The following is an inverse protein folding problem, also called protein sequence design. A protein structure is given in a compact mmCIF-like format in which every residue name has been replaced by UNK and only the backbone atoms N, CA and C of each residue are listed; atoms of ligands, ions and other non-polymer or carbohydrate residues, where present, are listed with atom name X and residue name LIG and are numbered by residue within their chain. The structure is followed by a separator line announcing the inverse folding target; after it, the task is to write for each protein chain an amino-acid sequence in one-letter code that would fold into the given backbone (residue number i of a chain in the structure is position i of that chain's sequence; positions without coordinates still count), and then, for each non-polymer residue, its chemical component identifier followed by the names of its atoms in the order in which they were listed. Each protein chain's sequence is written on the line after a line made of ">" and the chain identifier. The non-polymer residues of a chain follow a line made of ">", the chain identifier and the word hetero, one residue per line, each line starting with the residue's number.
data_IF_297125370527
#
_entry.id   IF_297125370527
#
_cell.length_a   1.000
_cell.length_b   1.000
_cell.length_c   1.000
_cell.angle_alpha   90.00
_cell.angle_beta   90.00
_cell.angle_gamma   90.00
#
_symmetry.space_group_name_H-M   'P 1'
#
loop_
_entity.id
_entity.type
_entity.pdbx_description
1 polymer ?
#
# COMPACT_ATOMS: atom_id res chain seq x y z
N UNK A 1 24.71 17.02 48.76
CA UNK A 1 24.85 15.35 48.35
C UNK A 1 23.88 15.62 46.77
N UNK A 2 24.43 15.66 46.00
CA UNK A 2 23.47 15.30 44.71
C UNK A 2 24.82 14.59 43.67
N UNK A 3 24.21 13.39 43.59
CA UNK A 3 25.22 12.56 42.82
C UNK A 3 25.44 12.26 41.74
N UNK A 4 26.51 12.63 40.91
CA UNK A 4 27.06 12.67 39.67
C UNK A 4 26.39 11.60 38.82
N UNK A 5 25.79 12.08 37.64
CA UNK A 5 24.93 10.74 36.75
C UNK A 5 26.45 10.51 35.97
N UNK A 6 26.46 8.88 35.72
CA UNK A 6 28.08 8.65 34.79
C UNK A 6 27.59 8.67 33.10
N UNK A 7 28.37 9.08 32.62
CA UNK A 7 28.13 9.14 31.22
C UNK A 7 28.27 8.43 30.51
N UNK A 8 27.85 7.60 29.28
CA UNK A 8 27.28 6.66 28.16
C UNK A 8 28.41 6.52 27.39
N UNK A 9 29.10 5.83 27.97
CA UNK A 9 30.29 4.56 27.48
C UNK A 9 30.03 4.63 25.72
N UNK A 10 30.78 5.46 25.21
CA UNK A 10 30.96 5.18 23.80
C UNK A 10 31.56 4.24 23.13
N UNK A 11 31.04 3.01 22.37
CA UNK A 11 31.30 1.95 22.04
C UNK A 11 32.76 1.98 21.17
N UNK A 12 33.30 2.07 21.60
CA UNK A 12 34.90 2.04 20.69
C UNK A 12 34.82 0.82 19.75
N UNK A 13 34.86 1.53 18.24
CA UNK A 13 35.38 0.68 17.10
C UNK A 13 36.72 0.26 17.47
N UNK A 14 36.80 -0.59 17.14
CA UNK A 14 38.67 -1.01 17.61
C UNK A 14 39.22 -1.56 15.38
N UNK A 15 40.47 -1.11 15.70
CA UNK A 15 41.07 -0.56 14.06
C UNK A 15 41.04 -1.82 13.61
N UNK A 16 40.34 -1.95 12.41
CA UNK A 16 40.28 -2.38 11.31
C UNK A 16 41.83 -2.98 10.85
N UNK A 17 42.41 -4.09 11.54
CA UNK A 17 43.28 -4.90 11.33
C UNK A 17 43.55 -5.42 9.26
N UNK A 18 44.07 -5.21 9.00
CA UNK A 18 44.64 -5.41 7.18
C UNK A 18 45.01 -6.53 7.60
N UNK A 19 44.70 -7.43 6.06
CA UNK A 19 45.27 -8.96 5.80
C UNK A 19 46.34 -9.10 6.11
N UNK A 20 46.01 -10.61 6.30
CA UNK A 20 47.19 -11.62 6.16
C UNK A 20 46.68 -12.48 5.37
N UNK A 21 47.31 -12.81 4.09
CA UNK A 21 47.32 -13.16 2.87
C UNK A 21 47.78 -14.40 2.62
N UNK A 22 46.82 -15.34 3.41
CA UNK A 22 47.61 -17.15 3.03
C UNK A 22 47.02 -17.61 1.80
N UNK A 23 47.47 -17.73 1.17
CA UNK A 23 47.06 -18.65 0.06
C UNK A 23 47.29 -20.20 0.11
N UNK A 24 45.99 -20.63 0.66
CA UNK A 24 46.17 -21.91 0.24
C UNK A 24 44.71 -22.07 -1.02
N UNK A 25 45.43 -22.45 -2.44
CA UNK A 25 44.10 -22.24 -3.63
C UNK A 25 43.30 -23.13 -2.69
N UNK A 26 41.98 -23.08 -2.47
CA UNK A 26 40.93 -24.16 -2.28
C UNK A 26 39.83 -23.46 -3.28
N UNK A 27 39.24 -24.30 -4.14
CA UNK A 27 38.36 -24.53 -5.20
C UNK A 27 36.94 -23.20 -4.72
N UNK A 28 36.91 -22.00 -4.91
CA UNK A 28 35.73 -21.38 -4.56
C UNK A 28 34.66 -22.36 -4.53
N UNK A 29 34.74 -22.94 -5.47
CA UNK A 29 33.20 -23.79 -5.78
C UNK A 29 32.88 -24.93 -4.87
N UNK A 30 34.19 -25.11 -4.02
CA UNK A 30 33.31 -26.59 -3.17
C UNK A 30 32.51 -25.89 -1.83
N UNK A 31 32.92 -24.61 -1.67
CA UNK A 31 32.27 -23.63 -0.02
C UNK A 31 30.89 -23.58 -0.29
N UNK A 32 30.41 -23.85 -1.46
CA UNK A 32 28.82 -23.67 -1.82
C UNK A 32 27.83 -24.87 -2.26
N UNK A 33 27.91 -26.09 -2.10
CA UNK A 33 27.62 -27.32 -2.20
C UNK A 33 26.26 -27.37 -1.06
N UNK A 34 25.42 -27.40 -2.11
CA UNK A 34 23.94 -26.60 -1.67
C UNK A 34 23.43 -28.41 -1.27
N UNK A 35 23.20 -28.75 -0.54
CA UNK A 35 22.49 -29.98 -0.05
C UNK A 35 21.18 -29.88 0.48
N UNK A 36 20.32 -30.68 -0.30
CA UNK A 36 18.88 -30.51 0.34
C UNK A 36 18.30 -31.20 1.45
N UNK A 37 17.55 -30.65 2.37
CA UNK A 37 17.09 -31.52 3.52
C UNK A 37 16.08 -32.54 2.97
N UNK A 38 16.25 -33.58 4.08
CA UNK A 38 15.52 -34.98 3.91
C UNK A 38 14.17 -34.61 4.15
N UNK A 39 13.89 -33.72 5.11
CA UNK A 39 12.62 -33.58 5.82
C UNK A 39 11.99 -32.51 4.87
N UNK A 40 12.70 -30.81 4.60
CA UNK A 40 11.73 -30.14 3.87
C UNK A 40 12.35 -29.28 2.57
N UNK A 41 13.19 -30.28 1.99
CA UNK A 41 13.87 -30.41 0.52
C UNK A 41 14.13 -28.87 0.74
N UNK A 42 14.10 -28.02 1.42
CA UNK A 42 15.20 -26.70 1.02
C UNK A 42 16.98 -26.99 1.47
N UNK A 43 17.61 -26.23 0.54
CA UNK A 43 18.95 -26.73 -0.05
C UNK A 43 19.49 -26.09 0.81
N UNK A 44 20.42 -25.87 1.52
CA UNK A 44 21.29 -25.56 2.65
C UNK A 44 23.11 -25.88 2.53
N UNK A 45 24.02 -24.73 2.76
CA UNK A 45 25.35 -24.85 3.17
C UNK A 45 25.29 -26.60 3.66
N UNK A 46 26.69 -27.17 3.69
CA UNK A 46 26.94 -28.08 4.86
C UNK A 46 26.56 -27.64 5.89
N UNK A 47 27.71 -26.91 6.90
CA UNK A 47 27.41 -25.88 7.93
C UNK A 47 26.48 -25.38 8.80
N UNK A 48 25.11 -24.78 7.36
CA UNK A 48 23.98 -25.12 8.00
C UNK A 48 23.17 -25.81 7.77
N UNK A 49 23.16 -26.58 7.23
CA UNK A 49 22.27 -27.62 7.42
C UNK A 49 22.10 -28.73 8.45
N UNK A 50 23.28 -28.68 9.41
CA UNK A 50 23.38 -29.87 10.68
C UNK A 50 22.27 -28.94 11.65
N UNK A 51 22.51 -27.78 11.38
CA UNK A 51 21.87 -26.70 12.51
C UNK A 51 20.33 -26.62 11.78
N UNK A 52 20.14 -26.78 10.37
CA UNK A 52 18.94 -27.13 10.15
C UNK A 52 18.03 -28.31 10.84
N UNK A 53 18.62 -29.79 10.44
CA UNK A 53 18.46 -30.49 10.95
C UNK A 53 17.76 -30.67 11.77
N UNK A 54 18.73 -30.66 12.86
CA UNK A 54 17.80 -30.40 14.56
C UNK A 54 16.32 -29.79 14.51
N UNK A 55 16.51 -28.35 14.10
CA UNK A 55 15.23 -27.67 14.15
C UNK A 55 14.29 -28.21 12.98
N UNK A 56 14.23 -29.28 12.12
CA UNK A 56 13.31 -29.26 10.77
C UNK A 56 13.11 -30.48 11.15
N UNK A 57 13.62 -31.33 11.88
CA UNK A 57 13.27 -32.51 12.62
C UNK A 57 11.47 -32.82 13.57
N UNK A 58 11.65 -31.88 13.89
CA UNK A 58 10.57 -31.30 14.67
C UNK A 58 9.82 -30.32 14.00
N UNK A 59 9.47 -31.22 12.72
CA UNK A 59 8.30 -30.15 12.10
C UNK A 59 7.07 -29.23 12.95
N UNK A 60 6.95 -28.36 13.24
CA UNK A 60 6.15 -27.46 13.79
C UNK A 60 4.93 -27.62 12.90
N UNK A 61 3.65 -28.21 12.95
CA UNK A 61 2.51 -27.86 12.31
C UNK A 61 2.70 -26.96 11.79
N UNK A 62 1.93 -26.77 10.16
CA UNK A 62 1.88 -25.40 10.07
C UNK A 62 0.75 -24.45 10.66
N UNK A 63 0.85 -23.33 11.31
CA UNK A 63 0.21 -22.51 11.99
C UNK A 63 -1.42 -21.98 11.45
N UNK A 64 -2.12 -22.46 11.91
CA UNK A 64 -3.90 -22.63 11.32
C UNK A 64 -3.76 -21.01 11.43
N UNK A 65 -4.31 -20.77 9.53
CA UNK A 65 -4.69 -19.00 9.41
C UNK A 65 -5.30 -18.52 10.29
N UNK A 66 -4.93 -17.51 11.18
CA UNK A 66 -5.63 -16.82 12.00
C UNK A 66 -6.71 -15.94 11.61
N UNK A 67 -8.21 -16.36 11.72
CA UNK A 67 -8.92 -15.65 11.06
C UNK A 67 -9.98 -14.66 11.74
N UNK A 68 -9.32 -13.41 11.69
CA UNK A 68 -9.63 -12.42 12.16
C UNK A 68 -11.11 -12.43 12.90
N UNK A 69 -12.12 -12.86 11.55
CA UNK A 69 -13.54 -12.52 11.77
C UNK A 69 -13.99 -13.94 12.88
N UNK A 70 -13.53 -14.66 12.58
CA UNK A 70 -13.66 -15.80 13.54
C UNK A 70 -12.96 -15.84 15.34
N UNK A 71 -11.92 -14.73 15.06
CA UNK A 71 -11.96 -14.65 16.81
C UNK A 71 -12.46 -12.85 17.01
N UNK A 72 -13.01 -12.52 16.18
CA UNK A 72 -13.90 -11.56 16.50
C UNK A 72 -15.50 -11.91 17.71
N UNK A 73 -15.89 -12.78 16.52
CA UNK A 73 -17.21 -13.81 16.65
C UNK A 73 -17.31 -14.62 18.12
N UNK A 74 -15.80 -15.38 18.18
CA UNK A 74 -15.83 -15.90 19.11
C UNK A 74 -16.18 -15.64 20.35
N UNK A 75 -17.18 -16.06 21.36
CA UNK A 75 -17.38 -15.98 22.82
C UNK A 75 -18.53 -14.80 22.53
N UNK A 76 -19.05 -14.11 21.38
CA UNK A 76 -20.42 -13.24 21.20
C UNK A 76 -21.23 -13.90 21.11
N UNK A 77 -22.59 -13.64 20.94
CA UNK A 77 -23.77 -14.14 19.94
C UNK A 77 -23.68 -14.20 18.54
N UNK A 78 -22.93 -13.47 17.88
CA UNK A 78 -22.38 -13.62 16.70
C UNK A 78 -21.56 -15.34 16.03
N UNK A 79 -21.13 -15.52 17.27
CA UNK A 79 -20.26 -17.10 16.92
C UNK A 79 -22.00 -18.24 16.42
N UNK A 80 -22.83 -17.63 17.36
CA UNK A 80 -23.66 -19.00 16.90
C UNK A 80 -24.46 -18.63 15.59
N UNK A 81 -24.38 -17.25 15.50
CA UNK A 81 -25.30 -17.18 14.06
C UNK A 81 -24.81 -17.03 12.94
N UNK A 82 -23.19 -17.07 13.07
CA UNK A 82 -22.09 -18.04 12.26
C UNK A 82 -22.05 -18.88 11.88
N UNK A 83 -22.57 -19.86 12.36
CA UNK A 83 -22.70 -21.91 12.59
C UNK A 83 -23.89 -22.13 12.36
N UNK A 84 -25.26 -21.19 12.71
CA UNK A 84 -26.66 -21.80 12.17
C UNK A 84 -26.96 -21.04 10.66
N UNK A 85 -26.54 -19.93 10.20
CA UNK A 85 -26.48 -18.89 9.34
C UNK A 85 -25.48 -19.96 8.34
N UNK A 86 -25.90 -20.58 7.44
CA UNK A 86 -24.55 -20.67 6.11
C UNK A 86 -25.21 -19.66 5.22
N UNK A 87 -24.22 -18.72 5.14
CA UNK A 87 -23.79 -17.59 4.19
C UNK A 87 -25.42 -17.97 3.12
N UNK A 88 -25.98 -16.89 3.60
CA UNK A 88 -27.27 -16.71 2.60
C UNK A 88 -26.27 -16.17 1.09
N UNK A 89 -27.11 -17.04 0.51
CA UNK A 89 -26.33 -17.23 -1.29
C UNK A 89 -27.22 -16.05 -1.93
N UNK A 90 -26.63 -14.25 -0.99
CA UNK A 90 -27.07 -13.53 -1.91
C UNK A 90 -25.74 -13.47 -3.19
N UNK A 91 -26.31 -13.73 -4.58
CA UNK A 91 -25.62 -14.19 -5.14
C UNK A 91 -24.49 -12.36 -5.44
N UNK A 92 -23.28 -13.13 -4.99
CA UNK A 92 -22.37 -12.18 -5.25
C UNK A 92 -22.37 -11.41 -6.27
N UNK A 93 -22.57 -10.28 -6.31
CA UNK A 93 -22.46 -9.81 -7.56
C UNK A 93 -21.28 -9.27 -8.45
N UNK A 94 -21.07 -10.04 -9.74
CA UNK A 94 -20.11 -10.44 -10.18
C UNK A 94 -19.60 -9.02 -10.26
N UNK A 95 -18.19 -8.30 -9.99
CA UNK A 95 -17.50 -7.14 -9.74
C UNK A 95 -17.07 -7.30 -11.86
N UNK A 96 -18.24 -6.84 -12.71
CA UNK A 96 -17.64 -6.70 -13.89
C UNK A 96 -16.42 -5.53 -14.42
N UNK A 97 -15.36 -5.56 -13.31
CA UNK A 97 -14.61 -4.52 -13.41
C UNK A 97 -13.92 -4.66 -14.78
N UNK A 98 -13.58 -5.67 -15.65
CA UNK A 98 -12.67 -6.04 -16.42
C UNK A 98 -13.49 -5.21 -18.06
N UNK A 99 -15.18 -5.10 -17.89
CA UNK A 99 -16.10 -4.73 -18.99
C UNK A 99 -15.71 -3.33 -18.27
N UNK A 100 -15.90 -2.64 -16.98
CA UNK A 100 -15.82 -1.12 -16.83
C UNK A 100 -14.61 -0.63 -17.36
N UNK A 101 -13.49 -1.16 -16.84
CA UNK A 101 -12.47 -0.83 -17.55
C UNK A 101 -12.02 -0.46 -19.41
N UNK A 102 -12.41 -1.93 -19.69
CA UNK A 102 -12.44 -1.74 -21.17
C UNK A 102 -13.36 -1.15 -21.86
N UNK A 103 -14.78 -0.77 -20.86
CA UNK A 103 -15.36 0.42 -21.51
C UNK A 103 -14.83 1.43 -21.37
N UNK A 104 -14.29 2.49 -20.36
CA UNK A 104 -13.81 3.18 -20.46
C UNK A 104 -12.08 3.04 -21.06
N UNK A 105 -11.75 2.79 -21.43
CA UNK A 105 -10.55 2.30 -22.47
C UNK A 105 -11.02 2.78 -23.98
N UNK A 106 -12.08 2.43 -24.25
CA UNK A 106 -12.59 2.33 -25.49
C UNK A 106 -13.29 4.19 -25.62
N UNK A 107 -14.05 4.20 -24.60
CA UNK A 107 -14.61 5.49 -24.50
C UNK A 107 -13.44 7.03 -24.82
N UNK A 108 -12.32 6.21 -23.79
CA UNK A 108 -11.18 7.49 -23.69
C UNK A 108 -10.30 7.47 -25.26
N UNK A 109 -10.37 6.01 -26.18
CA UNK A 109 -9.50 6.06 -27.35
C UNK A 109 -10.29 6.31 -28.80
N UNK A 110 -11.73 6.49 -28.24
CA UNK A 110 -13.03 7.60 -29.04
C UNK A 110 -12.32 8.83 -28.82
N UNK A 111 -12.37 9.02 -27.44
CA UNK A 111 -12.53 10.85 -27.45
C UNK A 111 -11.43 11.00 -27.66
N UNK A 112 -10.02 10.45 -29.01
CA UNK A 112 -9.12 10.90 -29.24
C UNK A 112 -9.49 11.86 -30.36
N UNK A 113 -10.36 12.63 -30.32
CA UNK A 113 -11.21 13.51 -31.12
C UNK A 113 -11.85 14.82 -30.70
N UNK A 114 -11.81 15.89 -31.12
CA UNK A 114 -12.44 17.17 -30.56
C UNK A 114 -14.08 16.80 -30.09
N UNK A 115 -13.82 16.56 -28.55
CA UNK A 115 -15.32 16.92 -27.91
C UNK A 115 -15.46 18.19 -27.53
N UNK A 116 -16.71 18.43 -27.97
CA UNK A 116 -17.29 20.08 -27.36
C UNK A 116 -16.93 20.00 -25.64
N UNK A 117 -16.45 20.93 -25.38
CA UNK A 117 -16.73 21.20 -23.56
C UNK A 117 -18.42 20.69 -23.23
N UNK A 118 -18.61 19.44 -23.07
CA UNK A 118 -19.89 19.41 -22.42
C UNK A 118 -20.07 20.62 -21.16
N UNK A 119 -20.40 21.83 -21.56
CA UNK A 119 -21.11 22.80 -20.30
C UNK A 119 -21.11 22.27 -18.99
N UNK A 120 -19.85 22.30 -18.58
CA UNK A 120 -20.09 21.68 -17.15
C UNK A 120 -21.08 23.23 -16.30
N UNK A 121 -22.01 23.03 -17.03
CA UNK A 121 -23.36 24.62 -16.58
C UNK A 121 -23.94 23.65 -15.27
N UNK A 122 -23.85 23.59 -14.30
CA UNK A 122 -24.31 24.31 -13.18
C UNK A 122 -25.74 23.50 -12.94
N UNK A 123 -25.35 22.08 -12.54
CA UNK A 123 -26.30 21.51 -11.96
C UNK A 123 -26.32 20.77 -10.46
N UNK A 124 -25.89 22.19 -9.61
CA UNK A 124 -25.35 21.76 -8.46
C UNK A 124 -26.12 22.97 -7.46
N UNK A 125 -27.63 23.29 -7.74
CA UNK A 125 -28.19 24.40 -6.74
C UNK A 125 -27.97 23.71 -5.51
N UNK A 126 -27.90 22.65 -5.27
CA UNK A 126 -28.29 22.18 -3.86
C UNK A 126 -26.80 22.41 -2.65
N UNK A 127 -25.60 22.63 -3.27
CA UNK A 127 -24.34 22.43 -2.81
C UNK A 127 -24.32 23.64 -2.09
N UNK A 128 -24.26 23.68 -0.71
CA UNK A 128 -24.10 24.15 0.32
C UNK A 128 -22.52 24.82 0.89
N UNK A 129 -22.28 26.05 1.06
CA UNK A 129 -20.68 26.66 0.98
C UNK A 129 -20.88 26.41 3.04
N UNK A 130 -19.79 26.10 2.94
CA UNK A 130 -19.48 26.08 4.59
C UNK A 130 -18.57 27.82 4.76
N UNK A 131 -19.44 28.37 6.16
CA UNK A 131 -19.08 29.88 6.32
C UNK A 131 -17.94 29.58 7.09
N UNK A 132 -16.91 28.72 7.81
CA UNK A 132 -15.63 28.66 8.23
C UNK A 132 -14.81 28.47 7.43
N UNK A 133 -14.72 27.51 6.39
CA UNK A 133 -13.75 26.95 5.59
C UNK A 133 -14.06 27.32 4.09
N UNK A 134 -15.24 27.43 3.54
CA UNK A 134 -15.62 28.39 2.00
C UNK A 134 -15.19 27.43 0.82
N UNK A 135 -15.53 25.71 1.50
CA UNK A 135 -15.80 24.46 0.85
C UNK A 135 -16.75 24.40 0.79
N UNK A 136 -17.33 23.35 -0.51
CA UNK A 136 -18.99 23.59 -1.10
C UNK A 136 -19.09 21.87 -0.93
N UNK A 137 -20.33 21.62 -0.35
CA UNK A 137 -20.33 20.44 -0.13
C UNK A 137 -22.05 19.92 -0.62
N UNK A 138 -22.56 18.92 -1.15
CA UNK A 138 -23.83 18.78 -0.65
C UNK A 138 -24.30 18.81 0.59
N UNK A 139 -25.32 18.58 0.61
CA UNK A 139 -26.91 19.58 1.88
C UNK A 139 -26.33 17.98 3.12
N UNK A 140 -26.45 16.57 3.10
CA UNK A 140 -26.20 15.97 3.75
C UNK A 140 -24.48 15.67 4.64
N UNK A 141 -23.66 16.15 3.67
CA UNK A 141 -22.45 16.20 4.44
C UNK A 141 -22.06 18.06 5.05
N UNK A 142 -22.29 18.57 4.30
CA UNK A 142 -22.15 19.96 4.87
C UNK A 142 -23.14 20.02 6.41
N UNK A 143 -24.51 19.71 6.38
CA UNK A 143 -24.79 19.37 7.77
C UNK A 143 -23.94 18.41 9.22
N UNK A 144 -23.29 17.43 8.67
CA UNK A 144 -22.25 16.82 9.77
C UNK A 144 -20.52 17.57 8.98
N UNK A 145 -20.50 19.02 8.65
CA UNK A 145 -18.85 19.29 7.96
C UNK A 145 -19.19 20.55 9.04
N UNK A 146 -20.09 21.32 9.12
CA UNK A 146 -20.28 22.63 9.44
C UNK A 146 -20.16 22.30 11.16
N UNK A 147 -20.67 21.89 12.30
CA UNK A 147 -20.47 22.08 13.58
C UNK A 147 -18.70 21.60 13.62
N UNK A 148 -18.26 20.55 12.84
CA UNK A 148 -16.94 20.16 13.27
C UNK A 148 -16.01 21.32 12.62
N UNK A 149 -15.92 21.79 11.80
CA UNK A 149 -15.51 22.66 10.94
C UNK A 149 -15.09 24.35 11.87
N UNK A 150 -16.46 24.40 12.83
CA UNK A 150 -16.78 25.86 13.46
C UNK A 150 -14.93 25.92 14.58
N UNK A 151 -14.70 24.36 14.94
CA UNK A 151 -14.13 24.08 15.91
C UNK A 151 -12.78 24.21 15.86
N UNK A 152 -12.14 24.12 14.79
CA UNK A 152 -11.07 23.66 13.58
C UNK A 152 -10.18 24.69 13.82
N UNK A 153 -9.00 24.94 14.64
CA UNK A 153 -8.27 26.17 14.40
C UNK A 153 -6.53 25.41 12.89
N UNK A 154 -6.67 24.93 13.06
CA UNK A 154 -6.19 24.07 11.95
C UNK A 154 -6.74 23.89 10.53
N UNK A 155 -6.82 25.03 9.56
CA UNK A 155 -7.63 24.79 8.16
C UNK A 155 -6.70 24.99 7.11
N UNK A 156 -6.23 23.63 6.68
CA UNK A 156 -5.18 23.65 5.20
C UNK A 156 -6.06 24.43 4.26
N UNK A 157 -5.42 25.01 3.36
CA UNK A 157 -6.10 25.72 2.36
C UNK A 157 -7.01 24.72 1.43
N UNK A 158 -7.93 25.15 0.70
CA UNK A 158 -8.71 24.50 0.07
C UNK A 158 -7.60 23.50 -1.10
N UNK A 159 -8.03 22.68 -1.32
CA UNK A 159 -7.13 21.40 -2.44
C UNK A 159 -7.49 22.64 -3.72
N UNK A 160 -6.44 23.09 -4.75
CA UNK A 160 -6.83 23.50 -6.09
C UNK A 160 -7.67 22.98 -7.06
N UNK A 161 -9.02 23.69 -6.88
CA UNK A 161 -10.11 23.47 -8.07
C UNK A 161 -8.82 23.34 -8.89
N UNK A 162 -9.18 21.97 -9.83
CA UNK A 162 -8.96 22.66 -11.74
C UNK A 162 -9.81 23.67 -12.39
N UNK A 163 -9.20 24.50 -11.95
CA UNK A 163 -9.53 25.82 -12.39
C UNK A 163 -8.96 25.23 -14.27
N UNK A 164 -10.35 25.77 -14.84
CA UNK A 164 -10.14 25.63 -16.35
C UNK A 164 -9.59 26.60 -16.99
N UNK A 165 -8.08 26.70 -16.92
CA UNK A 165 -7.64 27.50 -17.49
C UNK A 165 -7.12 27.16 -18.77
N UNK A 166 -8.20 27.78 -19.52
CA UNK A 166 -7.89 28.62 -21.10
C UNK A 166 -6.92 29.60 -21.25
N UNK A 167 -5.54 29.28 -21.63
CA UNK A 167 -4.60 30.34 -21.48
C UNK A 167 -3.93 29.53 -22.78
N UNK A 168 -4.10 29.69 -24.22
CA UNK A 168 -3.12 28.68 -24.89
C UNK A 168 -1.91 30.32 -25.21
N UNK A 169 -0.90 29.99 -25.16
CA UNK A 169 -0.03 30.07 -25.52
C UNK A 169 0.96 29.33 -26.16
N UNK A 170 1.64 28.57 -27.24
CA UNK A 170 2.66 28.20 -27.65
C UNK A 170 2.80 28.15 -29.05
N UNK A 171 3.61 28.76 -29.43
CA UNK A 171 4.40 28.78 -30.95
C UNK A 171 4.42 27.71 -31.76
N UNK A 172 4.07 28.51 -33.01
CA UNK A 172 4.21 28.14 -34.02
C UNK A 172 5.60 27.27 -34.56
N UNK A 173 5.84 25.69 -34.41
CA UNK A 173 7.20 25.17 -35.03
C UNK A 173 6.75 25.04 -36.40
N UNK A 174 7.75 25.82 -37.23
CA UNK A 174 8.12 25.15 -38.67
C UNK A 174 8.20 23.67 -38.95
N UNK A 175 7.32 23.23 -39.87
CA UNK A 175 7.72 22.20 -40.53
C UNK A 175 8.80 21.86 -41.22
N UNK A 176 10.28 21.55 -41.09
CA UNK A 176 10.66 20.73 -42.39
C UNK A 176 10.67 19.40 -42.73
N UNK A 177 10.30 19.69 -44.04
CA UNK A 177 10.50 18.18 -44.85
C UNK A 177 11.49 17.82 -44.44
N UNK A 178 12.07 16.35 -44.95
CA UNK A 178 12.81 15.13 -45.29
C UNK A 178 12.06 14.66 -46.37
N UNK A 179 13.02 14.97 -47.34
CA UNK A 179 13.07 14.12 -48.56
C UNK A 179 13.08 12.77 -48.48
#
# INVERSE_FOLDING_TARGET
>A
MKEAVPERNARRRGPRLQQVELSLEEDPDAAHQLIPCDVCHRCFARDRLETHMRVCENKRPQRKIFNMSQCRARGTDLEEFMKTNGRSKTPVRKNNWRQRHEAFIQTMRQGRGSVPPQSASNLNSEYVSCPHCGRRFAPGPAERHIPKCQNIRSRPPPPKQPHSSSATTRRKITQSMWV
#
